data_IF_857823675938
#
_entry.id   IF_857823675938
#
_cell.length_a   1.000
_cell.length_b   1.000
_cell.length_c   1.000
_cell.angle_alpha   90.00
_cell.angle_beta   90.00
_cell.angle_gamma   90.00
#
_symmetry.space_group_name_H-M   'P 1'
#
loop_
_entity.id
_entity.type
_entity.pdbx_description
1 polymer ?
#
# COMPACT_ATOMS: atom_id res chain seq x y z
N UNK A 1 9.33 -4.81 26.75
CA UNK A 1 8.67 -3.94 25.53
C UNK A 1 7.43 -4.23 24.85
N UNK A 2 6.66 -2.98 25.01
CA UNK A 2 5.66 -2.63 24.73
C UNK A 2 4.83 -3.00 23.02
N UNK A 3 3.91 -4.19 22.76
CA UNK A 3 3.23 -4.49 21.21
C UNK A 3 1.81 -4.40 21.88
N UNK A 4 1.17 -4.30 20.82
CA UNK A 4 -0.10 -4.55 20.17
C UNK A 4 -0.62 -5.83 19.96
N UNK A 5 -1.52 -6.80 20.32
CA UNK A 5 -1.62 -8.04 20.19
C UNK A 5 -3.06 -8.16 20.46
N UNK A 6 -3.59 -9.73 19.86
CA UNK A 6 -4.47 -10.22 19.69
C UNK A 6 -4.55 -11.85 19.89
N UNK A 7 -5.32 -12.22 20.43
CA UNK A 7 -5.22 -13.68 21.02
C UNK A 7 -6.37 -14.37 20.87
N UNK A 8 -7.54 -13.91 19.57
CA UNK A 8 -8.55 -14.34 19.10
C UNK A 8 -8.92 -13.43 18.11
N UNK A 9 -9.09 -13.94 16.96
CA UNK A 9 -10.17 -13.31 15.76
C UNK A 9 -11.09 -12.85 16.05
N UNK A 10 -11.15 -11.30 15.81
CA UNK A 10 -12.71 -10.68 16.86
C UNK A 10 -13.22 -9.37 15.80
N UNK A 11 -13.43 -7.91 16.97
CA UNK A 11 -13.32 -7.21 16.62
C UNK A 11 -12.48 -6.16 17.12
N UNK A 12 -12.09 -4.87 17.14
CA UNK A 12 -11.05 -4.02 17.20
C UNK A 12 -10.81 -4.29 18.50
N UNK A 13 -11.67 -4.09 19.18
CA UNK A 13 -11.70 -4.71 20.77
C UNK A 13 -10.91 -5.79 21.40
N UNK A 14 -11.02 -6.82 20.45
CA UNK A 14 -9.65 -7.79 20.58
C UNK A 14 -8.51 -6.89 20.63
N UNK A 15 -7.81 -6.48 20.22
CA UNK A 15 -6.13 -5.20 20.22
C UNK A 15 -6.14 -5.06 21.80
N UNK A 16 -4.99 -5.38 22.23
CA UNK A 16 -4.48 -5.37 23.49
C UNK A 16 -2.44 -5.19 23.60
N UNK A 17 -2.52 -4.07 24.28
CA UNK A 17 -1.56 -3.68 24.60
C UNK A 17 -0.69 -4.82 25.85
N UNK A 18 0.43 -5.34 25.58
CA UNK A 18 1.25 -5.87 26.15
C UNK A 18 2.82 -6.13 26.35
N UNK A 19 3.58 -6.61 27.64
CA UNK A 19 4.92 -6.26 27.63
C UNK A 19 5.51 -7.83 26.90
N UNK A 20 6.24 -7.66 26.53
CA UNK A 20 6.98 -8.63 25.62
C UNK A 20 8.18 -8.55 25.92
N UNK A 21 9.12 -9.79 26.07
CA UNK A 21 10.77 -9.82 25.87
C UNK A 21 11.11 -9.13 24.98
N UNK A 22 12.63 -8.66 25.04
CA UNK A 22 12.82 -8.08 24.21
C UNK A 22 13.26 -9.18 22.96
N UNK A 23 13.58 -8.71 21.97
CA UNK A 23 13.51 -10.06 20.33
C UNK A 23 15.31 -9.82 20.95
N UNK A 24 15.08 -10.89 21.23
CA UNK A 24 16.78 -11.26 20.87
C UNK A 24 17.03 -12.08 19.19
N UNK A 25 17.93 -11.33 18.59
CA UNK A 25 18.23 -11.30 17.15
C UNK A 25 18.94 -12.63 17.33
N UNK A 26 18.42 -13.90 16.11
CA UNK A 26 19.13 -14.81 16.02
C UNK A 26 20.60 -14.79 15.19
N UNK A 27 20.88 -15.30 15.14
CA UNK A 27 22.50 -15.60 14.30
C UNK A 27 22.78 -14.62 12.61
N UNK A 28 22.81 -13.41 12.17
CA UNK A 28 22.36 -12.75 11.23
C UNK A 28 21.18 -11.71 11.68
N UNK A 29 20.58 -11.72 12.35
CA UNK A 29 19.20 -10.61 12.65
C UNK A 29 19.57 -9.38 13.09
N UNK A 30 19.12 -8.42 12.55
CA UNK A 30 19.02 -6.88 12.73
C UNK A 30 18.04 -6.38 13.76
N UNK A 31 18.36 -5.86 14.80
CA UNK A 31 16.84 -5.19 15.82
C UNK A 31 16.82 -4.10 15.87
N UNK A 32 16.05 -4.02 14.75
CA UNK A 32 15.15 -1.71 15.03
C UNK A 32 14.39 -1.97 16.22
N UNK A 33 14.42 -0.35 16.48
CA UNK A 33 13.63 0.59 17.23
C UNK A 33 12.94 0.91 16.17
N UNK A 34 11.12 1.13 16.10
CA UNK A 34 10.75 0.90 15.44
C UNK A 34 9.90 2.49 15.91
N UNK A 35 10.27 3.68 14.88
CA UNK A 35 9.56 5.05 15.09
C UNK A 35 7.94 4.90 14.47
N UNK A 36 8.03 4.36 13.70
CA UNK A 36 6.70 4.35 12.37
C UNK A 36 6.46 3.14 12.31
N UNK A 37 5.24 2.92 12.48
CA UNK A 37 4.26 1.17 12.25
C UNK A 37 3.36 1.95 11.62
N UNK A 38 2.73 1.66 9.73
CA UNK A 38 1.88 1.88 9.09
C UNK A 38 0.79 0.81 9.98
N UNK A 39 -0.16 1.52 9.49
CA UNK A 39 -1.94 0.74 9.88
C UNK A 39 -2.49 0.87 8.16
N UNK A 40 -3.15 0.06 7.86
CA UNK A 40 -3.83 -0.29 6.66
C UNK A 40 -5.11 -1.53 7.10
N UNK A 41 -5.98 -1.13 5.62
CA UNK A 41 -6.86 -2.43 5.41
C UNK A 41 -6.47 -3.61 5.90
N UNK A 42 -5.64 -4.11 5.55
CA UNK A 42 -4.78 -5.56 5.57
C UNK A 42 -4.66 -5.99 7.00
N UNK A 43 -4.51 -5.12 7.86
CA UNK A 43 -4.13 -5.40 9.22
C UNK A 43 -5.46 -5.54 10.06
N UNK A 44 -6.51 -4.77 9.64
CA UNK A 44 -7.91 -5.45 9.97
C UNK A 44 -8.82 -6.75 9.39
N UNK A 45 -7.90 -6.92 7.74
CA UNK A 45 -8.48 -7.75 7.78
C UNK A 45 -7.94 -9.46 8.63
N UNK A 46 -6.40 -9.35 8.79
CA UNK A 46 -5.85 -9.71 9.49
C UNK A 46 -6.78 -10.42 10.91
N UNK A 47 -6.86 -9.37 11.51
CA UNK A 47 -7.32 -9.46 12.99
C UNK A 47 -8.62 -9.71 12.72
N UNK A 48 -9.91 -9.52 11.80
CA UNK A 48 -11.09 -10.11 11.83
C UNK A 48 -11.09 -11.65 10.94
N UNK A 49 -9.57 -12.29 11.11
CA UNK A 49 -9.72 -13.68 10.20
C UNK A 49 -10.23 -13.84 9.10
N UNK A 50 -10.35 -13.18 8.55
CA UNK A 50 -10.65 -12.92 7.18
C UNK A 50 -10.23 -13.77 5.70
N UNK A 51 -8.59 -13.49 6.04
CA UNK A 51 -7.49 -13.95 5.49
C UNK A 51 -7.36 -15.61 5.14
N UNK A 52 -7.15 -16.10 4.19
CA UNK A 52 -6.60 -17.63 4.21
C UNK A 52 -6.01 -18.06 5.27
N UNK A 53 -6.37 -19.20 5.99
CA UNK A 53 -5.43 -19.65 7.15
C UNK A 53 -3.97 -20.01 6.14
N UNK A 54 -3.58 -20.10 4.83
CA UNK A 54 -2.32 -20.55 4.16
C UNK A 54 -1.90 -19.00 4.55
N UNK A 55 -2.77 -17.65 4.53
CA UNK A 55 -1.62 -16.81 4.45
C UNK A 55 -1.75 -16.12 5.97
N UNK A 56 -1.76 -16.59 6.77
CA UNK A 56 -2.09 -16.00 8.68
C UNK A 56 -1.26 -16.94 9.34
N UNK A 57 -0.26 -16.63 10.35
CA UNK A 57 -0.07 -17.14 11.30
C UNK A 57 -1.45 -16.78 12.33
N UNK A 58 -1.43 -18.65 13.56
CA UNK A 58 -2.71 -18.40 14.17
C UNK A 58 -2.16 -17.65 15.42
N UNK A 59 -3.28 -16.68 15.93
CA UNK A 59 -2.90 -16.37 17.24
C UNK A 59 -2.34 -16.89 18.44
N UNK A 60 -1.78 -16.09 19.07
CA UNK A 60 -1.37 -14.59 19.37
C UNK A 60 -0.44 -14.34 18.06
N UNK A 61 -0.79 -12.95 17.42
CA UNK A 61 -0.25 -12.31 16.82
C UNK A 61 0.00 -10.68 16.94
N UNK A 62 1.14 -10.17 16.95
CA UNK A 62 1.16 -8.81 16.47
C UNK A 62 1.00 -7.95 15.22
N UNK A 63 0.06 -6.91 14.94
CA UNK A 63 -0.52 -6.82 13.57
C UNK A 63 0.72 -5.81 13.23
N UNK A 64 0.67 -5.30 11.80
CA UNK A 64 1.53 -4.07 11.45
C UNK A 64 2.20 -4.90 10.19
N UNK A 65 2.12 -4.42 8.94
CA UNK A 65 3.05 -4.68 7.19
C UNK A 65 3.80 -3.98 7.52
N UNK A 66 4.45 -2.58 8.13
CA UNK A 66 5.19 -1.84 7.68
C UNK A 66 5.74 -1.26 8.63
N UNK A 67 7.01 -0.57 8.65
CA UNK A 67 7.57 0.04 9.65
C UNK A 67 8.71 0.93 8.89
N UNK A 68 9.14 2.39 9.73
CA UNK A 68 10.19 2.80 9.85
C UNK A 68 10.78 3.16 11.08
N UNK A 69 12.25 2.87 11.15
CA UNK A 69 12.96 2.96 12.40
C UNK A 69 14.54 3.04 12.60
N UNK A 70 15.22 3.12 13.52
CA UNK A 70 16.63 2.57 13.63
C UNK A 70 16.82 1.70 13.88
N UNK A 71 18.35 0.76 13.74
CA UNK A 71 18.91 0.14 13.64
C UNK A 71 19.59 -0.05 15.07
N UNK A 72 19.21 -0.66 16.19
CA UNK A 72 19.45 -0.57 17.79
C UNK A 72 20.35 -1.56 17.84
N UNK A 73 20.44 -2.70 17.36
CA UNK A 73 21.32 -3.41 17.25
C UNK A 73 21.66 -4.18 16.11
N UNK A 74 22.88 -4.00 15.13
CA UNK A 74 23.24 -4.43 14.14
C UNK A 74 23.06 -5.85 13.85
N UNK A 75 23.62 -6.86 14.98
CA UNK A 75 24.26 -7.81 14.57
C UNK A 75 25.17 -8.15 13.87
N UNK A 76 25.44 -8.46 12.75
CA UNK A 76 26.40 -8.92 12.05
C UNK A 76 25.76 -8.87 10.65
N UNK A 77 25.11 -7.95 10.94
CA UNK A 77 24.28 -7.78 9.36
C UNK A 77 25.17 -6.59 8.46
N UNK A 78 26.25 -5.80 8.50
CA UNK A 78 26.68 -4.94 8.07
C UNK A 78 26.02 -3.68 7.79
N UNK A 79 25.03 -3.53 9.02
CA UNK A 79 24.06 -2.25 8.88
C UNK A 79 24.73 -1.33 10.07
N UNK A 80 24.47 -0.09 10.06
CA UNK A 80 25.04 0.76 11.44
C UNK A 80 24.46 1.04 12.41
N UNK A 81 24.72 0.53 13.49
CA UNK A 81 23.90 1.22 14.49
C UNK A 81 23.52 2.51 14.41
N UNK A 82 22.30 2.74 15.46
CA UNK A 82 21.83 4.04 14.44
C UNK A 82 21.53 4.65 13.53
N UNK A 83 21.04 4.01 12.27
CA UNK A 83 20.85 4.33 10.75
C UNK A 83 19.38 3.96 10.97
N UNK A 84 19.08 4.64 10.23
CA UNK A 84 17.29 5.00 9.86
C UNK A 84 17.03 3.70 8.42
N UNK A 85 16.10 2.67 8.78
CA UNK A 85 15.81 1.77 8.31
C UNK A 85 14.77 1.85 7.35
N UNK A 86 14.18 1.56 6.34
CA UNK A 86 12.45 0.85 6.27
C UNK A 86 12.45 -0.36 5.82
N UNK A 87 11.46 -1.27 6.62
CA UNK A 87 11.18 -2.62 6.35
C UNK A 87 10.60 -2.57 5.05
N UNK A 88 10.96 -3.43 4.46
CA UNK A 88 10.59 -4.03 2.89
C UNK A 88 10.50 -5.66 2.73
N UNK A 89 10.32 -6.41 4.00
CA UNK A 89 10.16 -7.33 3.57
C UNK A 89 8.60 -7.90 3.90
N UNK A 90 8.15 -9.22 3.48
CA UNK A 90 6.85 -9.71 3.67
C UNK A 90 6.66 -10.40 4.82
N UNK A 91 5.23 -10.53 5.09
CA UNK A 91 4.62 -11.72 6.02
C UNK A 91 4.51 -11.13 7.51
N UNK A 92 4.72 -9.63 7.79
CA UNK A 92 4.79 -8.89 9.01
C UNK A 92 3.09 -8.58 8.91
N UNK A 93 3.02 -9.39 10.06
CA UNK A 93 1.53 -9.07 10.36
C UNK A 93 0.55 -10.02 9.87
N UNK A 94 1.15 -11.00 9.36
CA UNK A 94 0.39 -11.36 8.42
C UNK A 94 0.73 -13.40 8.85
N UNK A 95 1.66 -13.82 8.24
CA UNK A 95 2.63 -14.74 8.68
C UNK A 95 3.60 -14.83 9.95
N UNK A 96 4.20 -13.65 10.16
CA UNK A 96 4.46 -13.41 11.33
C UNK A 96 4.50 -12.45 12.07
N UNK A 97 4.96 -12.41 13.17
CA UNK A 97 4.33 -10.93 14.05
C UNK A 97 5.01 -9.63 13.47
N UNK A 98 3.96 -8.73 13.35
CA UNK A 98 4.34 -7.17 12.50
C UNK A 98 4.90 -6.42 13.11
N UNK A 99 4.64 -5.00 12.95
CA UNK A 99 5.67 -3.98 13.53
C UNK A 99 4.84 -2.92 14.50
N UNK A 100 3.42 -3.85 15.00
CA UNK A 100 3.00 -2.61 15.92
C UNK A 100 3.34 -3.28 17.52
N UNK A 101 4.72 -2.62 17.62
CA UNK A 101 5.78 -3.28 18.70
C UNK A 101 6.85 -2.02 18.90
N UNK A 102 7.68 -2.16 19.89
CA UNK A 102 8.26 -0.76 19.87
C UNK A 102 9.80 -1.32 19.37
N UNK A 103 10.47 -2.46 19.51
CA UNK A 103 11.51 -3.56 18.94
C UNK A 103 11.12 -4.44 18.00
N UNK A 104 11.62 -4.49 17.16
CA UNK A 104 11.87 -5.86 16.04
C UNK A 104 12.87 -6.14 15.48
N UNK A 105 12.97 -7.67 15.66
CA UNK A 105 14.60 -8.67 15.17
C UNK A 105 13.68 -8.89 13.49
N UNK A 106 14.86 -8.76 12.54
CA UNK A 106 14.37 -8.71 11.19
C UNK A 106 15.50 -9.78 10.25
N UNK A 107 15.41 -10.04 9.14
CA UNK A 107 16.26 -10.19 8.22
C UNK A 107 16.78 -9.23 7.85
N UNK A 108 18.42 -9.04 7.37
CA UNK A 108 19.18 -7.85 7.09
C UNK A 108 18.31 -7.20 5.41
N UNK A 109 18.01 -8.31 5.00
CA UNK A 109 17.75 -7.75 3.73
C UNK A 109 16.51 -7.38 3.24
N UNK A 110 15.75 -7.31 4.65
CA UNK A 110 14.24 -7.21 4.62
C UNK A 110 14.14 -5.23 5.28
N UNK A 111 15.65 -5.13 5.41
CA UNK A 111 15.60 -3.42 5.38
C UNK A 111 16.36 -2.58 4.52
N UNK A 112 16.06 -1.26 4.24
CA UNK A 112 16.56 -0.54 3.15
C UNK A 112 17.02 1.20 4.13
N UNK A 113 17.80 1.48 3.67
CA UNK A 113 18.30 2.42 4.24
C UNK A 113 17.60 3.92 4.05
N UNK A 114 17.08 4.14 5.02
CA UNK A 114 16.27 5.70 4.62
C UNK A 114 17.33 7.01 4.48
N UNK A 115 17.34 7.66 3.12
CA UNK A 115 18.15 8.21 2.88
C UNK A 115 17.72 9.66 4.39
N UNK A 116 19.37 10.54 4.62
CA UNK A 116 18.99 11.57 5.56
C UNK A 116 18.22 12.85 5.21
N UNK A 117 18.01 13.01 3.48
CA UNK A 117 17.01 13.65 3.26
C UNK A 117 15.66 13.99 3.56
N UNK A 118 15.20 12.78 3.98
CA UNK A 118 13.54 12.00 3.93
C UNK A 118 13.13 11.76 5.48
N UNK A 119 12.02 12.55 6.02
CA UNK A 119 11.79 12.32 6.88
C UNK A 119 10.81 11.10 7.21
N UNK A 120 11.42 10.42 8.59
CA UNK A 120 10.43 9.47 9.30
C UNK A 120 9.25 9.25 9.11
N UNK A 121 8.24 10.16 8.76
CA UNK A 121 6.94 10.16 8.79
C UNK A 121 6.54 10.10 7.11
N UNK A 122 7.64 10.81 6.00
CA UNK A 122 7.93 10.32 4.81
C UNK A 122 7.95 9.16 4.32
N UNK A 123 8.65 8.51 5.45
CA UNK A 123 9.59 6.99 4.37
C UNK A 123 8.34 5.97 5.34
N UNK A 124 7.71 6.58 6.04
CA UNK A 124 6.46 5.43 6.49
C UNK A 124 5.19 6.12 6.10
N UNK A 125 4.82 6.95 5.37
CA UNK A 125 4.05 7.29 4.53
C UNK A 125 4.08 6.29 3.24
N UNK A 126 5.41 6.28 2.86
CA UNK A 126 5.89 5.64 1.80
C UNK A 126 5.27 4.22 1.37
N UNK A 127 5.57 3.35 2.62
CA UNK A 127 6.07 2.06 2.93
C UNK A 127 4.53 1.61 3.93
N UNK A 128 3.66 2.39 4.15
CA UNK A 128 2.49 1.80 4.56
C UNK A 128 1.26 1.67 3.42
N UNK A 129 0.65 1.11 4.09
CA UNK A 129 -0.09 -0.49 2.98
C UNK A 129 0.30 -0.56 1.61
N UNK A 130 1.80 -0.30 1.32
CA UNK A 130 2.51 -1.08 0.30
C UNK A 130 2.02 -0.49 -1.14
N UNK A 131 1.15 0.84 -1.05
CA UNK A 131 0.86 1.58 -2.31
C UNK A 131 1.77 1.49 -3.54
N UNK A 132 2.96 2.43 -2.64
CA UNK A 132 3.97 2.97 -3.77
C UNK A 132 4.75 1.80 -4.11
N UNK A 133 5.04 0.65 -3.70
CA UNK A 133 5.55 -1.06 -3.99
C UNK A 133 4.62 -1.43 -4.71
N UNK A 134 3.51 -1.27 -4.62
CA UNK A 134 2.05 -1.85 -5.69
C UNK A 134 2.38 -1.58 -6.75
N UNK A 135 2.29 -0.34 -6.98
CA UNK A 135 1.86 0.38 -8.02
C UNK A 135 3.23 0.61 -9.16
N UNK A 136 4.78 0.82 -8.68
CA UNK A 136 5.66 0.75 -9.25
C UNK A 136 5.49 -0.78 -9.85
N UNK A 137 5.37 -1.41 -8.91
CA UNK A 137 5.64 -3.30 -9.47
C UNK A 137 4.47 -3.31 -10.39
N UNK A 138 3.48 -2.68 -9.83
CA UNK A 138 1.92 -3.41 -11.41
C UNK A 138 2.40 -2.77 -12.55
N UNK A 139 3.19 -1.47 -12.45
CA UNK A 139 3.25 -0.71 -13.60
C UNK A 139 4.19 -1.17 -14.35
N UNK A 140 5.51 -1.03 -13.90
CA UNK A 140 6.63 -1.59 -14.41
C UNK A 140 6.70 -3.07 -14.72
N UNK A 141 6.35 -4.45 -13.90
CA UNK A 141 6.55 -5.23 -14.45
C UNK A 141 5.39 -6.22 -14.42
N UNK A 142 4.10 -5.84 -14.26
CA UNK A 142 2.51 -6.76 -14.44
C UNK A 142 2.42 -6.25 -15.47
N UNK A 143 2.14 -4.99 -15.45
CA UNK A 143 1.02 -3.87 -16.80
C UNK A 143 2.35 -3.75 -18.00
N UNK A 144 3.83 -3.80 -17.80
CA UNK A 144 4.47 -3.26 -18.41
C UNK A 144 4.25 -1.72 -19.54
N UNK A 145 4.19 -0.82 -18.45
CA UNK A 145 3.44 0.10 -19.36
C UNK A 145 4.80 0.88 -19.47
N UNK A 146 4.91 1.90 -21.12
CA UNK A 146 5.02 2.30 -21.69
C UNK A 146 5.10 4.05 -21.69
N UNK A 147 6.02 4.81 -22.18
CA UNK A 147 5.65 6.33 -21.76
C UNK A 147 4.34 6.75 -22.93
N UNK A 148 3.60 7.82 -22.73
CA UNK A 148 2.67 8.18 -23.55
C UNK A 148 0.95 7.68 -23.17
N UNK A 149 1.64 6.04 -21.96
CA UNK A 149 -0.12 5.65 -21.92
C UNK A 149 -0.76 6.08 -20.99
N UNK A 150 -2.45 6.13 -20.77
CA UNK A 150 -3.18 6.39 -20.01
C UNK A 150 -3.71 5.52 -19.13
N UNK A 151 -3.12 5.85 -17.67
CA UNK A 151 -3.37 4.67 -16.59
C UNK A 151 -4.89 5.61 -15.70
N UNK A 152 -5.67 4.56 -15.72
CA UNK A 152 -7.09 4.32 -14.59
C UNK A 152 -6.85 3.71 -13.33
N UNK A 153 -6.41 4.38 -12.05
CA UNK A 153 -6.37 3.79 -10.74
C UNK A 153 -7.94 4.32 -9.93
N UNK A 154 -8.39 3.34 -9.80
CA UNK A 154 -9.83 4.12 -8.98
C UNK A 154 -9.81 3.70 -7.93
N UNK A 155 -10.47 5.03 -7.13
CA UNK A 155 -10.44 5.28 -5.42
C UNK A 155 -9.34 5.85 -5.09
N UNK A 156 -9.10 7.20 -5.17
CA UNK A 156 -8.00 8.01 -5.16
C UNK A 156 -7.96 7.92 -3.40
N UNK A 157 -8.41 7.45 -2.88
CA UNK A 157 -8.24 7.39 -1.27
C UNK A 157 -7.37 6.31 -0.82
N UNK A 158 -7.70 5.10 -1.59
CA UNK A 158 -7.07 3.97 -1.58
C UNK A 158 -5.13 4.38 -1.75
N UNK A 159 -4.60 3.55 -1.01
CA UNK A 159 -2.74 3.06 -0.91
C UNK A 159 -2.57 3.55 -2.31
N UNK A 160 -2.63 2.18 -3.14
CA UNK A 160 -2.67 2.63 -4.51
C UNK A 160 -3.17 3.43 -5.72
N UNK A 161 -4.18 3.53 -5.60
CA UNK A 161 -4.58 4.70 -6.70
C UNK A 161 -3.62 6.32 -5.88
N UNK A 162 -3.74 6.59 -5.17
CA UNK A 162 -2.79 7.44 -4.62
C UNK A 162 -1.61 7.73 -4.98
N UNK A 163 -0.77 6.64 -4.90
CA UNK A 163 0.47 6.18 -5.41
C UNK A 163 0.83 6.02 -6.58
N UNK A 164 -0.32 5.53 -6.98
CA UNK A 164 -0.03 5.50 -8.74
C UNK A 164 -0.56 7.11 -9.42
N UNK A 165 -1.09 7.81 -8.98
CA UNK A 165 -1.06 9.05 -9.27
C UNK A 165 0.51 9.83 -9.25
N UNK A 166 1.43 9.57 -8.15
CA UNK A 166 2.26 10.06 -8.54
C UNK A 166 3.53 9.28 -9.43
N UNK A 167 3.68 7.75 -8.92
CA UNK A 167 4.16 7.20 -9.47
C UNK A 167 4.66 6.89 -11.52
N UNK A 168 2.80 6.83 -11.42
CA UNK A 168 3.31 7.15 -13.08
C UNK A 168 3.14 8.04 -14.28
N UNK A 169 2.88 9.53 -13.41
CA UNK A 169 3.86 10.47 -14.28
C UNK A 169 5.42 10.46 -14.20
N UNK A 170 5.90 9.58 -13.48
CA UNK A 170 7.39 9.78 -13.25
C UNK A 170 7.62 8.51 -14.43
N UNK A 171 7.09 7.33 -14.47
CA UNK A 171 7.15 6.68 -15.53
C UNK A 171 6.87 7.07 -16.92
N UNK A 172 6.10 7.96 -16.95
CA UNK A 172 6.08 8.78 -18.06
C UNK A 172 4.70 8.55 -19.00
N UNK A 173 3.94 8.52 -17.63
CA UNK A 173 2.06 8.06 -18.01
C UNK A 173 1.54 9.79 -19.04
N UNK A 174 0.87 9.40 -19.80
CA UNK A 174 0.47 11.36 -19.98
C UNK A 174 -0.36 11.77 -19.55
N UNK A 175 -1.32 10.56 -18.59
CA UNK A 175 -2.46 10.78 -18.03
C UNK A 175 -2.79 9.58 -16.68
N UNK A 176 -2.90 10.46 -15.61
CA UNK A 176 -3.42 9.18 -14.58
C UNK A 176 -5.16 9.53 -14.13
N UNK A 177 -6.05 8.66 -14.00
CA UNK A 177 -7.29 8.67 -13.81
C UNK A 177 -7.55 8.29 -12.68
N UNK A 178 -7.68 8.70 -11.39
CA UNK A 178 -8.99 8.11 -10.50
C UNK A 178 -10.33 8.41 -10.24
N UNK A 179 -10.54 7.97 -9.55
CA UNK A 179 -12.22 8.31 -9.16
C UNK A 179 -12.22 8.46 -7.27
N UNK A 180 -13.52 9.09 -7.35
CA UNK A 180 -13.69 9.34 -5.94
C UNK A 180 -15.66 9.47 -6.14
N UNK A 181 -15.68 9.17 -4.97
CA UNK A 181 -17.93 9.83 -4.55
C UNK A 181 -18.04 11.01 -3.50
N UNK A 182 -18.48 12.13 -4.19
CA UNK A 182 -18.73 12.85 -3.37
C UNK A 182 -17.94 13.98 -3.71
N UNK A 183 -19.04 15.22 -3.82
CA UNK A 183 -17.85 16.30 -4.16
C UNK A 183 -17.05 17.14 -3.03
N UNK A 184 -17.43 16.38 -1.85
CA UNK A 184 -16.53 17.42 -0.82
C UNK A 184 -15.06 16.51 -0.99
N UNK A 185 -15.29 15.45 -0.76
CA UNK A 185 -14.04 14.56 -1.10
C UNK A 185 -13.13 14.75 -2.13
N UNK A 186 -13.80 14.76 -3.60
CA UNK A 186 -13.16 15.34 -4.65
C UNK A 186 -12.62 17.06 -4.21
N UNK A 187 -13.21 17.37 -3.80
CA UNK A 187 -12.22 18.86 -3.20
C UNK A 187 -11.14 18.75 -2.51
N UNK A 188 -11.47 17.61 -1.57
CA UNK A 188 -10.28 17.38 -0.86
C UNK A 188 -9.11 16.93 -1.45
N UNK A 189 -8.81 16.48 -2.44
CA UNK A 189 -7.89 15.66 -3.43
C UNK A 189 -7.50 16.87 -4.14
N UNK A 190 -5.85 16.46 -3.64
CA UNK A 190 -4.43 17.82 -4.03
C UNK A 190 -4.30 17.75 -5.43
N UNK A 191 -4.39 18.88 -6.12
CA UNK A 191 -4.42 19.10 -7.84
C UNK A 191 -2.90 18.38 -8.19
N UNK A 192 -3.01 17.71 -8.62
CA UNK A 192 -1.46 16.95 -9.66
C UNK A 192 -1.42 17.27 -11.13
N UNK A 193 -0.59 17.41 -11.81
CA UNK A 193 -0.27 18.17 -12.73
C UNK A 193 -0.73 17.17 -14.12
N UNK A 194 -0.55 15.68 -14.44
CA UNK A 194 -1.82 14.99 -14.78
C UNK A 194 -2.53 13.88 -14.26
N UNK A 195 -3.39 14.33 -13.40
CA UNK A 195 -3.95 13.42 -12.18
C UNK A 195 -5.84 14.45 -12.78
N UNK A 196 -6.21 13.31 -13.51
CA UNK A 196 -7.74 13.31 -13.66
C UNK A 196 -8.62 12.57 -12.82
N UNK A 197 -9.46 13.35 -12.09
CA UNK A 197 -10.45 12.37 -10.44
C UNK A 197 -11.72 12.54 -11.51
N UNK A 198 -12.50 11.50 -11.77
CA UNK A 198 -13.76 11.11 -11.79
C UNK A 198 -15.09 10.82 -10.34
N UNK A 199 -15.71 12.21 -10.45
CA UNK A 199 -16.95 11.86 -9.30
C UNK A 199 -18.14 10.79 -9.61
N UNK A 200 -17.81 9.99 -9.24
CA UNK A 200 -19.18 8.52 -9.57
C UNK A 200 -20.39 8.87 -8.89
N UNK A 201 -20.77 9.90 -8.34
CA UNK A 201 -21.75 10.07 -8.15
C UNK A 201 -22.70 10.77 -9.12
N UNK A 202 -21.51 11.38 -10.00
CA UNK A 202 -22.04 12.60 -10.99
C UNK A 202 -22.15 11.87 -12.60
N UNK A 203 -21.15 10.80 -13.18
CA UNK A 203 -21.10 10.28 -14.20
C UNK A 203 -20.77 9.01 -13.70
N UNK A 204 -20.74 8.18 -14.52
CA UNK A 204 -20.29 6.77 -14.80
C UNK A 204 -19.11 6.51 -14.68
N UNK A 205 -18.04 5.57 -14.38
CA UNK A 205 -16.78 5.43 -14.90
C UNK A 205 -16.57 5.44 -16.10
N UNK A 206 -17.52 4.87 -16.97
CA UNK A 206 -17.09 4.63 -18.72
C UNK A 206 -17.34 6.13 -18.89
N UNK A 207 -18.22 6.70 -18.92
CA UNK A 207 -18.33 8.15 -19.18
C UNK A 207 -17.18 9.21 -19.29
N UNK A 208 -16.87 8.55 -17.84
CA UNK A 208 -15.83 10.02 -17.44
C UNK A 208 -14.65 9.57 -17.99
N UNK A 209 -14.34 8.13 -18.20
CA UNK A 209 -13.01 8.08 -18.68
C UNK A 209 -12.92 7.84 -20.06
N UNK A 210 -13.98 7.98 -21.05
CA UNK A 210 -14.15 8.31 -22.13
C UNK A 210 -14.59 9.67 -22.66
N UNK A 211 -14.76 10.74 -21.60
CA UNK A 211 -14.60 12.08 -22.10
C UNK A 211 -13.09 12.09 -21.72
N UNK A 212 -12.41 11.98 -20.51
CA UNK A 212 -10.68 12.83 -20.50
C UNK A 212 -10.17 11.67 -21.42
N UNK A 213 -10.43 10.73 -22.22
CA UNK A 213 -9.56 10.24 -23.08
C UNK A 213 -10.15 10.41 -24.66
N UNK A 214 -11.26 11.57 -25.20
CA UNK A 214 -11.55 11.42 -26.21
C UNK A 214 -12.12 10.17 -26.80
N UNK A 215 -12.73 8.94 -26.17
CA UNK A 215 -13.13 7.82 -26.44
C UNK A 215 -12.20 7.10 -26.70
N UNK A 216 -11.21 6.99 -26.45
CA UNK A 216 -9.77 5.95 -26.60
C UNK A 216 -9.97 4.66 -25.33
N UNK A 217 -10.50 5.52 -24.18
CA UNK A 217 -10.31 4.32 -23.06
C UNK A 217 -8.74 4.20 -22.31
N UNK A 218 -8.44 3.67 -21.77
CA UNK A 218 -7.10 3.31 -20.44
C UNK A 218 -6.36 2.12 -21.07
N UNK A 219 -4.98 2.39 -20.88
CA UNK A 219 -3.92 1.35 -21.15
C UNK A 219 -3.82 0.62 -20.75
N UNK A 220 -3.50 0.90 -18.88
CA UNK A 220 -3.66 0.19 -17.89
C UNK A 220 -4.82 0.23 -17.11
N UNK A 221 -5.07 -0.14 -16.34
CA UNK A 221 -6.23 -0.10 -14.90
C UNK A 221 -5.49 -1.02 -13.88
N UNK A 222 -5.20 0.17 -12.85
CA UNK A 222 -4.59 -0.39 -11.40
C UNK A 222 -6.21 -0.80 -10.66
N UNK A 223 -5.94 -1.91 -10.46
CA UNK A 223 -7.86 -2.41 -9.69
C UNK A 223 -7.63 -2.42 -8.08
N UNK A 224 -7.00 -1.62 -7.23
CA UNK A 224 -7.31 -1.96 -6.14
C UNK A 224 -8.34 -1.99 -5.09
N UNK A 225 -9.66 -1.56 -5.53
CA UNK A 225 -11.13 -2.26 -5.15
C UNK A 225 -11.59 -3.50 -5.42
N UNK A 226 -11.65 -4.18 -6.19
CA UNK A 226 -11.96 -5.76 -7.22
C UNK A 226 -14.17 -5.03 -6.86
N UNK A 227 -14.76 -6.43 -6.88
CA UNK A 227 -16.30 -5.91 -6.32
C UNK A 227 -16.60 -5.51 -8.00
N UNK A 228 -17.74 -4.70 -7.83
CA UNK A 228 -18.82 -4.13 -8.53
C UNK A 228 -17.58 -3.09 -9.49
N UNK A 229 -16.74 -3.07 -9.18
CA UNK A 229 -16.24 -1.60 -9.76
C UNK A 229 -15.27 -2.21 -11.22
N UNK A 230 -14.67 -3.45 -10.63
CA UNK A 230 -13.94 -4.52 -11.90
C UNK A 230 -13.82 -4.43 -13.19
N UNK A 231 -15.50 -5.08 -13.12
CA UNK A 231 -16.14 -5.03 -15.11
C UNK A 231 -16.22 -3.71 -15.53
N UNK A 232 -16.93 -2.68 -14.87
CA UNK A 232 -16.41 -1.21 -15.54
C UNK A 232 -15.38 -0.79 -15.82
N UNK A 233 -14.49 -1.23 -14.68
CA UNK A 233 -13.05 -0.57 -14.90
C UNK A 233 -12.29 -1.56 -16.52
N UNK A 234 -12.81 -2.99 -16.34
CA UNK A 234 -12.41 -3.29 -17.45
C UNK A 234 -12.92 -3.02 -18.90
N UNK A 235 -14.19 -2.56 -18.90
CA UNK A 235 -14.80 -2.15 -19.77
C UNK A 235 -13.84 -0.69 -20.17
N UNK A 236 -13.57 0.11 -19.40
CA UNK A 236 -13.12 1.40 -20.05
C UNK A 236 -11.15 1.21 -20.48
N UNK A 237 -11.14 0.05 -21.13
CA UNK A 237 -9.57 -0.14 -21.33
C UNK A 237 -10.14 -0.05 -22.72
N UNK A 238 -8.79 0.70 -23.58
CA UNK A 238 -8.76 0.80 -24.87
C UNK A 238 -8.18 -0.63 -25.45
N UNK A 239 -8.02 -0.90 -26.87
CA UNK A 239 -7.60 -2.12 -27.62
C UNK A 239 -5.76 -2.40 -27.23
N UNK A 240 -5.72 -3.70 -26.81
CA UNK A 240 -4.30 -3.98 -25.77
C UNK A 240 -4.30 -3.81 -24.60
N UNK A 241 -5.31 -3.34 -24.00
CA UNK A 241 -4.80 -2.47 -22.65
C UNK A 241 -5.03 -3.98 -21.84
N UNK A 242 -4.84 -3.36 -20.36
CA UNK A 242 -4.53 -4.19 -19.27
C UNK A 242 -5.48 -3.72 -18.27
N UNK A 243 -5.80 -4.75 -17.21
CA UNK A 243 -6.29 -4.67 -16.06
C UNK A 243 -5.76 -5.41 -14.65
N UNK A 244 -4.56 -4.31 -13.89
CA UNK A 244 -4.34 -5.08 -12.85
C UNK A 244 -4.93 -5.63 -12.05
N UNK A 245 -5.17 -6.56 -11.44
CA UNK A 245 -6.37 -7.22 -10.18
C UNK A 245 -5.35 -6.83 -9.51
N UNK A 246 -5.42 -5.99 -8.10
CA UNK A 246 -4.75 -6.10 -6.89
C UNK A 246 -5.17 -6.24 -5.46
N UNK A 247 -6.06 -5.56 -5.58
CA UNK A 247 -6.89 -5.59 -3.90
C UNK A 247 -8.68 -5.66 -4.06
N UNK A 248 -9.37 -6.20 -3.27
CA UNK A 248 -10.46 -6.39 -2.97
C UNK A 248 -11.37 -6.02 -2.01
N UNK A 249 -10.86 -4.71 -1.53
CA UNK A 249 -11.48 -4.22 -0.39
C UNK A 249 -13.24 -3.67 -0.73
N UNK A 250 -13.45 -3.38 -2.11
CA UNK A 250 -14.46 -3.94 -2.32
C UNK A 250 -15.82 -4.85 -2.57
N UNK A 251 -14.68 -5.58 -2.71
CA UNK A 251 -15.34 -7.31 -2.81
C UNK A 251 -14.28 -8.26 -3.47
N UNK A 252 -14.60 -9.35 -3.59
CA UNK A 252 -13.61 -10.79 -3.79
C UNK A 252 -14.20 -11.55 -5.15
N UNK A 253 -15.64 -10.87 -5.54
CA UNK A 253 -15.87 -11.04 -6.68
C UNK A 253 -16.65 -10.16 -7.69
N UNK A 254 -16.18 -10.70 -9.18
CA UNK A 254 -16.73 -9.54 -9.78
C UNK A 254 -17.33 -9.69 -11.25
N UNK A 255 -18.38 -9.45 -11.80
CA UNK A 255 -18.84 -9.45 -13.26
C UNK A 255 -18.23 -9.14 -13.93
N UNK A 256 -17.61 -9.61 -15.35
CA UNK A 256 -17.26 -8.64 -16.09
C UNK A 256 -17.95 -9.38 -17.62
N UNK A 257 -18.31 -8.35 -18.67
CA UNK A 257 -18.34 -8.66 -20.20
C UNK A 257 -17.29 -8.95 -20.62
N UNK A 258 -17.34 -10.51 -21.39
CA UNK A 258 -16.39 -11.07 -22.01
C UNK A 258 -16.25 -10.94 -23.26
N UNK A 259 -16.80 -9.79 -23.61
CA UNK A 259 -16.93 -9.26 -25.21
C UNK A 259 -15.67 -8.18 -24.55
N UNK A 260 -15.46 -7.52 -23.80
CA UNK A 260 -14.69 -6.50 -23.16
C UNK A 260 -12.89 -7.03 -23.95
N UNK A 261 -12.83 -8.12 -22.93
CA UNK A 261 -12.04 -8.60 -23.49
C UNK A 261 -11.77 -9.22 -24.67
N UNK A 262 -12.64 -10.34 -25.59
CA UNK A 262 -12.69 -10.33 -26.50
C UNK A 262 -12.23 -9.45 -27.42
N UNK A 263 -13.42 -8.32 -28.07
CA UNK A 263 -13.08 -7.22 -29.10
C UNK A 263 -12.00 -6.42 -28.65
N UNK A 264 -11.57 -6.00 -27.42
CA UNK A 264 -10.32 -5.41 -27.10
C UNK A 264 -9.20 -6.03 -27.24
N UNK A 265 -8.98 -7.46 -27.39
CA UNK A 265 -7.58 -7.92 -27.06
C UNK A 265 -6.92 -8.19 -25.29
N UNK A 266 -7.84 -7.43 -24.86
CA UNK A 266 -7.57 -6.61 -23.54
C UNK A 266 -7.13 -8.18 -22.45
N UNK A 267 -6.63 -7.56 -21.68
CA UNK A 267 -5.53 -8.49 -20.33
C UNK A 267 -6.42 -8.34 -19.29
N UNK A 268 -6.52 -9.32 -18.79
CA UNK A 268 -6.60 -9.56 -17.08
C UNK A 268 -5.40 -10.06 -16.31
N UNK A 269 -4.84 -9.40 -15.46
CA UNK A 269 -3.72 -9.78 -14.82
C UNK A 269 -3.68 -10.02 -13.50
N UNK A 270 -3.58 -10.49 -12.55
CA UNK A 270 -3.26 -10.83 -11.24
C UNK A 270 -2.15 -10.43 -10.78
N UNK A 271 -1.72 -9.57 -9.35
CA UNK A 271 -0.99 -8.66 -8.51
C UNK A 271 -0.34 -9.56 -7.45
N UNK A 272 0.38 -9.95 -7.36
CA UNK A 272 0.74 -10.17 -5.74
C UNK A 272 1.93 -10.62 -5.65
N UNK A 273 2.33 -9.55 -4.41
CA UNK A 273 4.18 -9.14 -3.75
C UNK A 273 4.43 -10.25 -3.85
N UNK A 274 4.41 -11.75 -3.25
CA UNK A 274 5.04 -13.10 -3.75
C UNK A 274 5.79 -13.47 -4.80
N UNK A 275 5.06 -12.91 -5.91
CA UNK A 275 6.14 -13.05 -7.19
C UNK A 275 6.89 -12.39 -7.18
N UNK A 276 7.46 -11.37 -6.40
CA UNK A 276 9.14 -10.62 -6.47
C UNK A 276 9.89 -11.25 -5.55
N UNK A 277 10.38 -11.22 -5.62
CA UNK A 277 11.94 -11.61 -4.78
C UNK A 277 12.24 -10.19 -4.03
N UNK A 278 12.79 -10.98 -2.51
CA UNK A 278 13.28 -9.74 -1.76
C UNK A 278 14.25 -8.70 -2.32
N UNK A 279 14.90 -9.22 -2.83
CA UNK A 279 16.24 -8.12 -3.54
C UNK A 279 14.91 -7.42 -4.58
N UNK A 280 14.58 -7.82 -5.40
CA UNK A 280 13.04 -6.70 -6.04
C UNK A 280 12.40 -5.85 -5.58
N UNK A 281 12.59 -6.16 -4.43
CA UNK A 281 11.23 -5.22 -3.55
C UNK A 281 12.02 -4.43 -2.54
N UNK A 282 13.39 -5.19 -2.39
CA UNK A 282 14.17 -3.88 -1.87
C UNK A 282 14.72 -2.92 -2.96
N UNK A 283 15.05 -3.31 -4.01
CA UNK A 283 15.95 -2.73 -4.96
C UNK A 283 14.39 -1.67 -5.33
N UNK A 284 13.14 -1.68 -5.24
CA UNK A 284 11.83 -0.90 -5.53
C UNK A 284 11.81 0.15 -4.87
N UNK A 285 12.05 -0.22 -3.50
CA UNK A 285 11.67 0.55 -2.31
C UNK A 285 13.00 1.97 -2.38
N UNK A 286 14.22 1.39 -2.33
CA UNK A 286 15.66 2.56 -3.00
C UNK A 286 15.20 2.82 -3.88
N UNK A 287 14.45 2.73 -5.00
CA UNK A 287 13.99 3.74 -5.84
C UNK A 287 13.03 4.74 -5.82
N UNK A 288 12.06 4.14 -5.16
CA UNK A 288 10.71 5.43 -4.40
C UNK A 288 11.37 6.11 -3.40
N UNK A 289 12.36 6.02 -2.74
CA UNK A 289 12.79 6.35 -1.38
C UNK A 289 13.97 7.65 -2.20
N UNK A 290 14.38 7.15 -3.13
CA UNK A 290 15.18 8.51 -4.30
C UNK A 290 13.88 9.63 -4.83
N UNK A 291 13.03 8.60 -5.34
CA UNK A 291 12.02 9.49 -5.37
C UNK A 291 11.38 10.98 -4.83
N UNK A 292 11.12 10.13 -3.48
CA UNK A 292 10.73 10.97 -2.34
C UNK A 292 11.68 11.16 -1.92
N UNK A 293 13.21 11.81 -1.75
CA UNK A 293 14.36 12.58 -1.62
C UNK A 293 14.50 13.67 -2.12
N UNK A 294 14.01 13.70 -3.40
CA UNK A 294 13.79 14.64 -4.23
C UNK A 294 12.35 15.10 -4.56
N UNK A 295 11.71 14.95 -3.85
CA UNK A 295 10.58 15.69 -3.83
C UNK A 295 9.34 14.97 -5.05
N UNK A 296 9.79 14.20 -5.80
CA UNK A 296 9.46 13.73 -7.03
C UNK A 296 7.79 12.97 -6.34
N UNK A 297 7.86 12.57 -5.39
CA UNK A 297 6.71 11.65 -4.39
C UNK A 297 6.63 12.64 -3.22
N UNK A 298 5.29 12.76 -2.68
CA UNK A 298 5.23 13.21 -1.69
C UNK A 298 3.50 12.32 -1.00
N UNK A 299 4.38 11.39 -0.39
CA UNK A 299 2.90 10.59 0.14
C UNK A 299 1.98 11.97 1.19
N UNK A 300 1.09 11.48 1.18
CA UNK A 300 -0.18 12.24 2.37
C UNK A 300 -0.20 11.35 3.22
N UNK A 301 0.41 12.30 4.64
CA UNK A 301 0.39 11.83 6.04
C UNK A 301 -1.23 12.44 6.54
N UNK A 302 -2.03 11.70 6.89
CA UNK A 302 -3.02 12.27 8.37
C UNK A 302 -2.85 12.15 9.23
N UNK A 303 -2.57 11.11 9.96
CA UNK A 303 -2.38 10.94 11.65
C UNK A 303 -1.55 10.06 12.25
N UNK A 304 -0.40 10.67 13.45
CA UNK A 304 -0.05 9.68 14.03
C UNK A 304 -0.42 9.23 15.56
N UNK A 305 -1.12 8.10 15.93
CA UNK A 305 -1.22 8.06 16.91
C UNK A 305 -0.57 7.23 17.65
N UNK A 306 -0.52 7.33 18.94
CA UNK A 306 0.10 6.23 20.37
C UNK A 306 -0.57 4.86 20.35
N UNK A 307 0.55 4.26 20.77
CA UNK A 307 0.40 2.45 20.52
C UNK A 307 -0.76 1.84 21.18
N UNK A 308 -0.98 3.08 22.36
CA UNK A 308 -2.38 2.43 23.02
C UNK A 308 -3.99 2.78 21.92
N UNK A 309 -3.92 3.74 21.19
CA UNK A 309 -4.85 3.90 20.21
C UNK A 309 -5.23 3.38 18.90
N UNK A 310 -4.20 1.62 18.79
CA UNK A 310 -4.17 0.88 17.57
C UNK A 310 -5.86 1.33 17.32
N UNK A 311 -6.22 0.56 17.68
CA UNK A 311 -7.61 0.31 17.97
C UNK A 311 -8.74 1.73 16.83
N UNK A 312 -8.38 2.85 17.30
CA UNK A 312 -8.82 3.94 17.00
C UNK A 312 -8.21 4.30 15.31
N UNK A 313 -6.72 3.77 15.40
CA UNK A 313 -5.79 4.19 14.02
C UNK A 313 -6.73 3.51 13.14
N UNK A 314 -7.09 2.07 13.39
CA UNK A 314 -7.52 1.13 12.52
C UNK A 314 -9.30 1.45 11.85
N UNK A 315 -9.80 1.90 13.23
CA UNK A 315 -11.29 2.53 12.72
C UNK A 315 -10.98 3.61 11.70
N UNK A 316 -10.19 4.73 12.03
CA UNK A 316 -10.10 5.81 11.33
C UNK A 316 -9.62 5.35 9.66
N UNK A 317 -8.65 4.47 9.34
CA UNK A 317 -8.30 3.68 8.16
C UNK A 317 -9.59 3.07 7.75
N UNK A 318 -10.13 2.52 8.02
CA UNK A 318 -10.73 1.28 8.21
C UNK A 318 -12.82 2.00 7.01
N UNK A 319 -13.05 3.04 8.19
CA UNK A 319 -14.45 3.63 8.21
C UNK A 319 -13.94 4.90 7.93
N UNK A 320 -13.48 5.57 7.96
CA UNK A 320 -12.92 7.50 7.72
C UNK A 320 -12.57 7.44 6.12
N UNK A 321 -11.60 6.73 6.25
CA UNK A 321 -10.86 6.32 4.76
C UNK A 321 -10.01 7.60 4.35
N UNK A 322 -9.30 8.38 5.33
CA UNK A 322 -8.40 9.59 4.74
C UNK A 322 -7.71 9.48 3.61
N UNK A 323 -7.12 10.39 3.23
CA UNK A 323 -6.37 9.92 1.87
C UNK A 323 -5.07 10.14 2.21
N UNK A 324 -4.85 10.61 3.44
CA UNK A 324 -3.17 10.31 4.19
C UNK A 324 -3.42 9.22 4.85
N UNK A 325 -1.99 8.62 5.32
CA UNK A 325 -1.49 7.69 5.38
C UNK A 325 -1.88 7.52 7.28
N UNK A 326 -1.71 6.67 7.93
CA UNK A 326 -2.37 6.69 9.67
C UNK A 326 -1.31 5.72 9.71
N UNK A 327 -0.05 6.15 10.83
CA UNK A 327 0.65 5.30 11.67
C UNK A 327 0.31 5.22 13.54
N UNK A 328 0.96 4.15 13.96
CA UNK A 328 1.65 4.28 15.48
C UNK A 328 2.81 4.59 15.20
N UNK A 329 2.82 5.90 16.57
CA UNK A 329 4.24 5.85 17.32
C UNK A 329 4.57 4.61 18.19
N UNK A 330 5.15 3.61 18.02
CA UNK A 330 5.44 2.66 19.54
C UNK A 330 6.14 3.21 20.65
N UNK A 331 6.81 4.48 20.47
CA UNK A 331 7.76 5.23 21.70
C UNK A 331 6.99 5.84 22.23
N UNK A 332 5.64 6.62 22.42
CA UNK A 332 4.52 7.02 22.71
C UNK A 332 3.71 6.62 23.27
#
# INVERSE_FOLDING_TARGET
MRAVRFHEFGGRDALRIEELPHPEPDAGAVTIRIARAGVSPLDDKVRAGVLPASMRKPPPLVPGASAVGRVADPGASGHAPGARVLLCGWGYGTTRDGTWRELAAVPPDHLVPVPDEVGDDDAAALAAGAGYLTAWLALTKTARMRPGQVVLAPGIYGAVAYAAAQVAPILGAAQVISTVRGADRLAAVPPAGNLAVIDLERETLGDGVARLTGGAGADVVLDGLGGDLTGPALGTLRRGGVLVSIGYTAGTKAAIDVTDLIWKTARLEGFLFTAFTQREIADTYRTLLGHLAARAVEPAIDRVYPLEQAAEAQRRVVEDRPLGRVFLDPQV
#
